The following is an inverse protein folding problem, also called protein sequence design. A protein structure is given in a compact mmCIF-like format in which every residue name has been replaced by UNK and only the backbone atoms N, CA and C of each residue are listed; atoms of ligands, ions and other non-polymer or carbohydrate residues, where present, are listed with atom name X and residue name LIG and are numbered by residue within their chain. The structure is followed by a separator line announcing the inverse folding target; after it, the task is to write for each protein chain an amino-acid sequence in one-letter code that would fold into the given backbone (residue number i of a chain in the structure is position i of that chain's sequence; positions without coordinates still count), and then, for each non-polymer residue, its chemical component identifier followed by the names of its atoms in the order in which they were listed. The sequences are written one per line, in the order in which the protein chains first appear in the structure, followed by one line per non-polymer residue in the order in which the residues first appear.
data_IF_243228206125
#
_entry.id   IF_243228206125
#
_cell.length_a   1.000
_cell.length_b   1.000
_cell.length_c   1.000
_cell.angle_alpha   90.00
_cell.angle_beta   90.00
_cell.angle_gamma   90.00
#
_symmetry.space_group_name_H-M   'P 1'
#
loop_
_entity.id
_entity.type
_entity.pdbx_description
1 polymer ?
#
# COMPACT_ATOMS: atom_id res chain seq x y z
N UNK A 1 -13.26 21.27 -6.01
CA UNK A 1 -13.66 19.99 -5.59
C UNK A 1 -14.17 19.96 -4.49
N UNK A 2 -15.26 19.07 -4.24
CA UNK A 2 -16.21 18.63 -3.04
C UNK A 2 -15.14 18.22 -1.74
N UNK A 3 -15.57 18.34 -0.73
CA UNK A 3 -14.49 17.22 0.19
C UNK A 3 -14.61 15.96 -0.30
N UNK A 4 -15.22 15.20 -0.96
CA UNK A 4 -15.12 13.81 -1.50
C UNK A 4 -13.99 13.52 -2.23
N UNK A 5 -14.51 14.47 -3.42
CA UNK A 5 -13.49 14.20 -4.20
C UNK A 5 -11.78 14.90 -4.22
N UNK A 6 -11.86 15.11 -2.91
CA UNK A 6 -10.31 15.83 -2.28
C UNK A 6 -9.81 14.59 -1.90
N UNK A 7 -11.11 13.65 -0.94
CA UNK A 7 -10.25 12.72 -0.03
C UNK A 7 -10.63 11.36 -0.93
N UNK A 8 -10.87 11.19 -2.15
CA UNK A 8 -10.90 9.84 -3.35
C UNK A 8 -9.19 10.25 -3.87
N UNK A 9 -9.10 11.80 -4.34
CA UNK A 9 -8.24 12.19 -5.21
C UNK A 9 -6.96 11.04 -4.53
N UNK A 10 -6.50 12.21 -2.82
CA UNK A 10 -5.34 11.65 -2.17
C UNK A 10 -5.82 10.21 -2.11
N UNK A 11 -6.66 9.56 -1.69
CA UNK A 11 -6.80 8.29 -1.59
C UNK A 11 -5.63 7.48 -2.96
N UNK A 12 -6.45 7.71 -3.96
CA UNK A 12 -6.21 7.18 -5.25
C UNK A 12 -4.07 7.69 -5.92
N UNK A 13 -3.83 8.84 -5.18
CA UNK A 13 -2.15 9.48 -4.77
C UNK A 13 -1.63 8.39 -3.87
N UNK A 14 -2.45 8.31 -2.84
CA UNK A 14 -1.39 7.80 -1.75
C UNK A 14 -1.09 6.04 -1.91
N UNK A 15 -2.38 5.29 -2.97
CA UNK A 15 -1.91 4.05 -3.89
C UNK A 15 -1.08 3.87 -4.53
N UNK A 16 -0.45 5.09 -5.71
CA UNK A 16 -0.05 5.04 -6.47
C UNK A 16 1.93 5.38 -5.72
N UNK A 17 1.57 5.78 -4.76
CA UNK A 17 3.04 6.38 -3.70
C UNK A 17 3.14 4.89 -3.31
N UNK A 18 2.24 4.37 -2.53
CA UNK A 18 2.67 2.99 -1.76
C UNK A 18 3.64 1.69 -2.83
N UNK A 19 2.73 1.67 -4.05
CA UNK A 19 3.35 1.19 -5.30
C UNK A 19 4.60 1.27 -5.66
N UNK A 20 4.58 2.88 -5.49
CA UNK A 20 6.12 3.14 -5.62
C UNK A 20 7.01 3.11 -5.04
N UNK A 21 6.76 3.39 -3.89
CA UNK A 21 7.53 2.61 -2.75
C UNK A 21 8.00 0.92 -2.85
N UNK A 22 7.35 0.48 -2.97
CA UNK A 22 7.09 -0.85 -2.80
C UNK A 22 7.97 -1.65 -3.78
N UNK A 23 8.12 -0.96 -5.28
CA UNK A 23 9.04 -1.16 -6.36
C UNK A 23 9.99 -0.87 -6.52
N UNK A 24 10.30 0.29 -5.14
CA UNK A 24 12.23 0.53 -5.01
C UNK A 24 13.20 -0.04 -5.09
N UNK A 25 13.23 -1.16 -4.23
CA UNK A 25 13.92 -2.16 -3.96
C UNK A 25 14.28 -3.23 -5.63
N UNK A 26 12.90 -3.49 -6.11
CA UNK A 26 12.83 -3.89 -7.72
C UNK A 26 14.16 -2.84 -9.04
N UNK A 27 13.45 -1.74 -8.63
CA UNK A 27 14.65 -0.76 -9.70
C UNK A 27 15.69 -0.51 -9.11
N UNK A 28 15.92 -0.23 -7.84
CA UNK A 28 17.86 -0.29 -7.71
C UNK A 28 18.46 -0.94 -7.09
N UNK A 29 18.56 -2.27 -6.75
CA UNK A 29 19.18 -3.68 -6.34
C UNK A 29 19.34 -3.96 -7.21
N UNK A 30 20.64 -4.50 -7.99
CA UNK A 30 21.30 -5.67 -8.94
C UNK A 30 22.04 -6.45 -8.07
N UNK A 31 22.09 -7.52 -9.08
CA UNK A 31 22.97 -8.52 -8.72
C UNK A 31 22.64 -10.00 -7.63
N UNK A 32 21.27 -9.32 -6.82
CA UNK A 32 21.06 -10.08 -5.92
C UNK A 32 19.19 -10.34 -5.98
N UNK A 33 18.99 -11.45 -6.96
CA UNK A 33 18.06 -11.52 -7.35
C UNK A 33 17.44 -12.55 -6.61
N UNK A 34 18.03 -13.50 -6.11
CA UNK A 34 17.59 -14.91 -5.16
C UNK A 34 16.95 -13.73 -3.99
N UNK A 35 18.01 -13.17 -3.08
CA UNK A 35 17.14 -12.76 -1.92
C UNK A 35 16.34 -11.86 -2.16
N UNK A 36 16.20 -10.80 -3.29
CA UNK A 36 15.27 -10.24 -3.12
C UNK A 36 13.87 -10.61 -3.38
N UNK A 37 14.07 -11.71 -4.03
CA UNK A 37 12.90 -12.69 -4.26
C UNK A 37 12.32 -13.04 -3.07
N UNK A 38 13.02 -13.83 -2.39
CA UNK A 38 12.80 -14.14 -0.80
C UNK A 38 12.18 -13.16 0.30
N UNK A 39 12.95 -11.89 0.12
CA UNK A 39 12.44 -10.50 0.47
C UNK A 39 10.69 -10.30 0.39
N UNK A 40 10.76 -10.33 -0.70
CA UNK A 40 9.07 -9.74 -1.67
C UNK A 40 8.13 -10.90 -1.20
N UNK A 41 8.75 -12.39 -1.23
CA UNK A 41 8.05 -13.53 -0.90
C UNK A 41 7.77 -14.04 0.55
N UNK A 42 8.37 -12.83 0.81
CA UNK A 42 8.27 -13.47 2.71
C UNK A 42 6.88 -13.23 4.11
N UNK A 43 6.50 -14.53 4.19
CA UNK A 43 5.07 -14.53 4.68
C UNK A 43 3.94 -15.05 3.90
N UNK A 44 2.83 -15.10 4.57
CA UNK A 44 1.34 -16.24 3.63
C UNK A 44 1.35 -15.92 2.01
N UNK A 45 1.31 -14.83 1.80
CA UNK A 45 0.86 -13.80 0.53
C UNK A 45 2.38 -13.03 -0.02
N UNK A 46 3.21 -12.89 0.69
CA UNK A 46 4.07 -11.89 0.06
C UNK A 46 4.03 -10.28 0.08
N UNK A 47 4.82 -9.17 -0.33
CA UNK A 47 4.47 -7.96 -0.75
C UNK A 47 3.75 -8.08 -1.84
N UNK A 48 3.13 -8.60 -2.68
CA UNK A 48 2.34 -9.42 -4.16
C UNK A 48 0.97 -8.50 -3.62
N UNK A 49 1.11 -9.52 -2.27
CA UNK A 49 -0.98 -8.70 -1.88
C UNK A 49 -0.82 -6.91 -1.95
N UNK A 50 0.02 -6.56 -1.06
CA UNK A 50 0.05 -5.20 -0.62
C UNK A 50 -0.14 -4.40 -2.27
N UNK A 51 0.43 -5.03 -3.12
CA UNK A 51 0.68 -4.22 -4.68
C UNK A 51 -0.91 -4.40 -4.90
N UNK A 52 -1.56 -5.57 -5.34
CA UNK A 52 -2.76 -5.76 -5.28
C UNK A 52 -4.00 -4.78 -4.97
N UNK A 53 -3.95 -5.17 -4.01
CA UNK A 53 -4.91 -3.98 -3.07
C UNK A 53 -4.48 -2.71 -3.41
N UNK A 54 -3.30 -2.37 -3.38
CA UNK A 54 -2.64 -0.57 -4.08
C UNK A 54 -3.62 -0.49 -5.43
N UNK A 55 -3.43 -1.22 -6.08
CA UNK A 55 -3.95 -1.33 -7.12
C UNK A 55 -5.62 -1.26 -7.45
N UNK A 56 -6.32 -2.19 -6.56
CA UNK A 56 -7.79 -2.17 -6.49
C UNK A 56 -8.06 -0.66 -5.81
N UNK A 57 -7.00 -0.23 -5.07
CA UNK A 57 -7.53 0.67 -4.16
C UNK A 57 -7.82 2.26 -5.33
N UNK A 58 -6.49 2.14 -6.11
CA UNK A 58 -6.89 3.44 -7.26
C UNK A 58 -7.92 3.55 -8.24
N UNK A 59 -8.14 1.93 -8.66
CA UNK A 59 -9.65 2.03 -9.43
C UNK A 59 -10.73 2.41 -8.75
N UNK A 60 -11.04 2.05 -7.43
CA UNK A 60 -11.91 2.24 -6.12
C UNK A 60 -11.59 3.94 -5.95
N UNK A 61 -10.91 4.42 -5.86
CA UNK A 61 -10.86 5.81 -5.31
C UNK A 61 -11.39 6.65 -6.73
N UNK A 62 -11.03 6.42 -7.90
CA UNK A 62 -11.27 6.86 -8.88
C UNK A 62 -12.57 7.04 -9.71
N UNK A 63 -13.13 5.90 -9.14
CA UNK A 63 -14.88 5.86 -9.67
C UNK A 63 -15.42 6.62 -8.54
N UNK A 64 -14.99 6.99 -7.02
CA UNK A 64 -15.63 7.41 -6.41
C UNK A 64 -15.65 9.14 -6.87
N UNK A 65 -14.37 9.19 -7.44
CA UNK A 65 -14.19 11.01 -8.25
C UNK A 65 -14.82 10.82 -9.34
N UNK A 66 -15.08 9.97 -9.95
CA UNK A 66 -16.40 10.58 -11.57
C UNK A 66 -17.24 10.15 -11.44
N UNK A 67 -17.70 9.77 -10.32
CA UNK A 67 -19.51 9.25 -9.94
C UNK A 67 -19.74 8.20 -10.60
N UNK A 68 -18.95 7.68 -11.10
CA UNK A 68 -19.18 5.98 -11.61
C UNK A 68 -19.36 4.77 -10.85
N UNK A 69 -19.42 5.11 -9.39
CA UNK A 69 -20.71 4.05 -8.70
C UNK A 69 -20.96 4.60 -7.17
N UNK A 70 -21.62 4.61 -6.89
CA UNK A 70 -22.79 5.01 -5.46
C UNK A 70 -21.76 5.37 -4.56
N UNK A 71 -21.81 6.73 -3.72
CA UNK A 71 -20.96 6.89 -3.10
C UNK A 71 -20.37 6.16 -1.48
N UNK A 72 -21.70 5.60 -1.03
CA UNK A 72 -21.59 4.33 0.32
C UNK A 72 -20.76 3.33 -0.65
N UNK A 73 -21.01 2.60 -1.50
CA UNK A 73 -20.67 1.47 -1.79
C UNK A 73 -18.99 1.62 -2.23
N UNK A 74 -18.38 3.03 -2.32
CA UNK A 74 -16.94 3.32 -2.94
C UNK A 74 -16.76 3.83 -1.46
N UNK A 75 -17.33 4.30 -0.44
CA UNK A 75 -16.76 4.11 1.40
C UNK A 75 -17.02 2.61 1.92
N UNK A 76 -17.28 1.61 1.97
CA UNK A 76 -17.47 0.52 2.50
C UNK A 76 -16.40 0.09 1.59
N UNK A 77 -15.89 -0.21 0.57
CA UNK A 77 -15.05 -0.98 -0.38
C UNK A 77 -13.66 0.00 -0.13
N UNK A 78 -13.21 1.32 -0.01
CA UNK A 78 -11.55 1.65 0.13
C UNK A 78 -11.88 1.54 1.66
N UNK A 79 -13.00 1.40 2.85
CA UNK A 79 -12.06 1.11 4.22
C UNK A 79 -11.83 -0.53 4.18
N UNK A 80 -12.87 -1.32 3.44
CA UNK A 80 -11.99 -2.89 4.02
C UNK A 80 -10.75 -3.03 3.19
N UNK A 81 -10.49 -2.51 1.91
CA UNK A 81 -9.51 -2.74 1.20
C UNK A 81 -7.97 -1.92 1.71
N UNK A 82 -8.55 -0.69 2.09
CA UNK A 82 -7.59 0.22 2.54
C UNK A 82 -7.17 -1.14 4.40
N UNK A 83 -7.79 -1.61 5.15
CA UNK A 83 -7.62 -2.09 5.95
C UNK A 83 -7.08 -3.38 6.27
N UNK A 84 -6.92 -4.14 4.99
CA UNK A 84 -7.07 -5.26 4.29
C UNK A 84 -5.45 -4.84 4.14
N UNK A 85 -4.90 -3.80 3.34
CA UNK A 85 -4.09 -3.56 2.86
C UNK A 85 -2.91 -3.22 3.87
N UNK A 86 -3.58 -2.75 5.11
CA UNK A 86 -2.35 -2.19 5.94
C UNK A 86 -2.34 -3.38 6.52
N UNK A 87 -3.09 -4.26 7.01
CA UNK A 87 -3.21 -5.44 8.05
C UNK A 87 -1.93 -6.57 7.09
N UNK A 88 -1.85 -6.65 5.71
CA UNK A 88 -1.21 -7.27 5.10
C UNK A 88 0.22 -7.02 5.28
N UNK A 89 0.57 -5.61 5.23
CA UNK A 89 1.99 -5.25 5.24
C UNK A 89 2.44 -5.11 6.36
N UNK A 90 1.95 -4.85 7.46
CA UNK A 90 2.03 -5.15 8.71
C UNK A 90 2.30 -7.30 8.83
N UNK A 91 1.51 -7.91 8.36
CA UNK A 91 2.07 -9.12 8.44
C UNK A 91 3.35 -9.23 7.86
N UNK A 92 3.61 -8.81 6.32
CA UNK A 92 4.90 -8.92 5.99
C UNK A 92 6.05 -8.41 6.95
N UNK A 93 5.84 -6.83 7.01
CA UNK A 93 6.61 -6.44 8.13
C UNK A 93 7.24 -7.60 9.28
N UNK A 94 6.42 -7.83 9.96
CA UNK A 94 6.78 -9.40 11.31
C UNK A 94 7.28 -10.49 10.35
N UNK A 95 6.97 -11.19 8.51
CA UNK A 95 7.51 -12.34 8.21
C UNK A 95 8.91 -11.85 7.28
N UNK A 96 9.32 -11.17 7.71
CA UNK A 96 10.63 -10.97 7.33
C UNK A 96 11.59 -10.97 8.27
N UNK A 97 12.65 -12.33 8.26
CA UNK A 97 13.41 -12.28 8.74
C UNK A 97 14.83 -12.07 8.63
N UNK A 98 15.46 -11.83 10.02
CA UNK A 98 16.66 -10.92 9.94
C UNK A 98 17.75 -11.28 9.34
N UNK A 99 17.89 -12.81 9.80
CA UNK A 99 18.86 -13.54 8.54
C UNK A 99 18.88 -13.02 7.00
N UNK A 100 17.77 -12.71 6.38
CA UNK A 100 17.44 -12.83 4.64
C UNK A 100 18.06 -10.79 5.15
N UNK A 101 17.41 -10.10 6.12
CA UNK A 101 17.46 -8.19 5.87
C UNK A 101 19.22 -8.30 6.05
N UNK A 102 20.00 -8.98 6.64
CA UNK A 102 21.29 -9.11 6.91
C UNK A 102 22.23 -9.41 6.02
N UNK A 103 21.82 -10.69 4.89
CA UNK A 103 21.84 -10.99 3.74
C UNK A 103 22.57 -10.07 2.98
N UNK A 104 21.89 -8.85 2.85
CA UNK A 104 22.08 -7.76 1.75
C UNK A 104 23.63 -7.15 2.11
N UNK A 105 24.31 -6.51 1.39
CA UNK A 105 25.47 -5.61 1.41
C UNK A 105 25.10 -4.02 2.54
N UNK A 106 26.05 -4.01 3.27
CA UNK A 106 25.87 -2.42 3.82
C UNK A 106 24.94 -1.31 2.88
N UNK A 107 25.15 -1.24 1.65
CA UNK A 107 24.77 -0.13 1.21
C UNK A 107 23.69 -0.63 1.24
N UNK A 108 22.67 -1.13 1.34
CA UNK A 108 21.44 -1.77 1.17
C UNK A 108 20.30 -1.47 2.46
N UNK A 109 21.16 -1.25 3.26
CA UNK A 109 20.82 -1.50 5.28
C UNK A 109 19.52 -0.46 5.13
N UNK A 110 19.22 0.18 4.35
CA UNK A 110 17.87 1.01 4.07
C UNK A 110 16.45 0.03 4.02
N UNK A 111 16.49 -1.54 3.64
CA UNK A 111 15.87 -2.47 3.53
C UNK A 111 15.00 -2.64 4.83
N UNK A 112 15.36 -2.54 5.81
CA UNK A 112 15.04 -2.75 7.15
C UNK A 112 13.79 -1.26 7.37
N UNK A 113 14.15 -0.08 6.70
CA UNK A 113 13.02 0.95 6.72
C UNK A 113 11.66 0.57 5.57
N UNK A 114 11.92 -0.04 4.76
CA UNK A 114 11.30 0.00 3.68
C UNK A 114 9.87 -0.67 3.54
N UNK A 115 9.51 -1.79 4.59
CA UNK A 115 8.27 -2.34 5.15
C UNK A 115 7.41 -1.47 5.74
N UNK A 116 8.60 -0.91 6.54
CA UNK A 116 7.70 0.23 7.51
C UNK A 116 7.29 1.68 7.04
N UNK A 117 7.83 2.15 5.81
CA UNK A 117 7.49 3.24 5.04
C UNK A 117 6.29 2.59 4.26
N UNK A 118 6.03 1.35 3.47
CA UNK A 118 5.04 0.38 3.06
C UNK A 118 4.01 0.81 4.04
N UNK A 119 3.75 0.50 5.28
CA UNK A 119 3.04 0.80 6.47
C UNK A 119 2.27 2.13 6.33
N UNK A 120 3.54 3.25 6.35
CA UNK A 120 2.96 4.64 6.37
C UNK A 120 2.28 4.70 5.53
N UNK A 121 2.41 4.81 4.33
CA UNK A 121 2.35 5.15 2.86
C UNK A 121 0.43 4.25 3.22
N UNK A 122 0.44 3.18 3.30
CA UNK A 122 -0.35 2.18 3.60
C UNK A 122 -1.50 3.45 4.51
N UNK A 123 -1.20 3.71 5.66
CA UNK A 123 -2.18 4.45 6.54
C UNK A 123 -2.45 5.74 6.12
N UNK A 124 -1.87 6.46 5.21
CA UNK A 124 -2.35 7.72 4.43
C UNK A 124 -3.41 7.12 3.77
N UNK A 125 -3.34 5.93 3.26
CA UNK A 125 -5.06 5.33 2.24
C UNK A 125 -5.97 5.13 2.99
N UNK A 126 -5.60 4.49 4.45
CA UNK A 126 -6.99 4.15 5.05
C UNK A 126 -7.32 5.83 5.77
N UNK A 127 -6.45 6.92 6.08
CA UNK A 127 -6.57 8.01 6.65
C UNK A 127 -7.95 8.66 5.55
N UNK A 128 -7.39 8.42 4.35
CA UNK A 128 -8.03 9.21 3.05
C UNK A 128 -9.52 8.55 2.88
N UNK A 129 -9.17 7.53 2.96
CA UNK A 129 -10.78 6.26 3.18
C UNK A 129 -11.77 6.61 4.02
N UNK A 130 -11.27 6.86 5.23
CA UNK A 130 -11.93 7.53 6.36
C UNK A 130 -12.47 8.89 6.33
N UNK A 131 -11.31 9.48 5.65
CA UNK A 131 -12.18 11.00 5.24
C UNK A 131 -12.94 11.10 4.05
N UNK A 132 -12.87 9.99 3.38
CA UNK A 132 -14.30 10.01 1.96
C UNK A 132 -15.35 9.38 2.89
N UNK A 133 -15.59 8.73 3.73
CA UNK A 133 -16.91 7.78 4.20
C UNK A 133 -17.59 8.88 5.17
N UNK A 134 -16.43 9.61 5.98
CA UNK A 134 -16.79 10.50 6.84
C UNK A 134 -17.50 11.81 5.92
N UNK A 135 -17.39 12.46 4.81
CA UNK A 135 -17.82 13.38 3.85
C UNK A 135 -18.96 12.61 2.79
N UNK A 136 -19.63 11.14 3.09
CA UNK A 136 -20.38 10.68 2.51
C UNK A 136 -21.65 10.83 3.64
N UNK A 137 -21.48 10.90 4.98
CA UNK A 137 -22.21 10.72 6.27
C UNK A 137 -22.73 11.83 6.06
N UNK A 138 -21.88 12.91 6.48
CA UNK A 138 -22.35 14.14 6.39
C UNK A 138 -23.10 14.59 5.38
#
# INVERSE_FOLDING_TARGET
MNRRQKTSFAGAVACLVTLFVLVIPVITIRGTQQPLGAYYASGPVGAGGIGFFALLGIVVFLSGERGSADPATVAGISLVLSLALVSLAVLWFFSIGDTLLFSFSNQHSWLEWHPVAVIATGLVILAASGGYTAAVIE
#
